data_IF_478086718774
#
_entry.id   IF_478086718774
#
_cell.length_a   1.000
_cell.length_b   1.000
_cell.length_c   1.000
_cell.angle_alpha   90.00
_cell.angle_beta   90.00
_cell.angle_gamma   90.00
#
_symmetry.space_group_name_H-M   'P 1'
#
loop_
_entity.id
_entity.type
_entity.pdbx_description
1 polymer ?
#
# COMPACT_ATOMS: atom_id res chain seq x y z
N UNK A 1 -4.86 14.47 -0.46
CA UNK A 1 -4.34 16.12 0.23
C UNK A 1 -3.34 16.92 -0.22
N UNK A 2 -1.56 16.07 -0.73
CA UNK A 2 -0.71 16.64 -1.02
C UNK A 2 -0.60 17.48 -2.02
N UNK A 3 -1.11 17.28 -3.22
CA UNK A 3 -0.98 18.65 -4.29
C UNK A 3 -1.57 19.96 -4.19
N UNK A 4 -3.22 19.57 -3.45
CA UNK A 4 -3.85 21.28 -2.51
C UNK A 4 -2.96 21.74 -1.41
N UNK A 5 -1.68 21.04 -1.17
CA UNK A 5 -0.41 21.76 -0.19
C UNK A 5 0.69 21.99 -0.59
N UNK A 6 1.39 21.97 -2.09
CA UNK A 6 2.29 21.99 -2.78
C UNK A 6 3.04 20.77 -2.94
N UNK A 7 2.75 19.70 -2.56
CA UNK A 7 3.73 18.87 -2.08
C UNK A 7 4.38 18.27 -3.31
N UNK A 8 5.26 17.92 -3.79
CA UNK A 8 5.94 17.37 -4.93
C UNK A 8 6.47 15.67 -5.00
N UNK A 9 7.41 15.66 -4.28
CA UNK A 9 7.92 13.97 -3.79
C UNK A 9 7.38 13.25 -3.26
N UNK A 10 6.04 13.82 -2.09
CA UNK A 10 5.80 12.71 -1.42
C UNK A 10 3.71 13.15 -2.10
N UNK A 11 3.86 12.20 -1.68
CA UNK A 11 2.07 11.95 -1.46
C UNK A 11 1.79 11.72 0.15
N UNK A 12 0.35 12.71 0.00
CA UNK A 12 -0.03 13.10 1.41
C UNK A 12 -1.82 12.37 1.14
N UNK A 13 -2.54 11.53 2.24
CA UNK A 13 -3.71 11.22 2.27
C UNK A 13 -4.21 11.35 3.39
N UNK A 14 -5.32 12.35 3.75
CA UNK A 14 -6.41 11.94 4.75
C UNK A 14 -7.45 10.98 4.73
N UNK A 15 -6.80 9.71 5.21
CA UNK A 15 -8.01 8.75 5.35
C UNK A 15 -9.07 8.49 6.12
N UNK A 16 -9.94 8.23 5.47
CA UNK A 16 -11.26 8.14 7.05
C UNK A 16 -11.58 6.91 6.50
N UNK A 17 -11.41 5.98 6.94
CA UNK A 17 -12.33 4.44 7.00
C UNK A 17 -13.36 3.72 7.95
N UNK A 18 -14.38 4.06 7.26
CA UNK A 18 -15.61 3.60 7.68
C UNK A 18 -15.62 1.82 8.64
N UNK A 19 -16.11 1.91 9.77
CA UNK A 19 -16.79 0.28 9.97
C UNK A 19 -16.67 -0.67 9.16
N UNK A 20 -16.09 -1.34 9.48
CA UNK A 20 -15.99 -2.79 8.15
C UNK A 20 -15.16 -2.83 7.04
N UNK A 21 -14.95 -1.43 6.81
CA UNK A 21 -14.08 -1.41 5.50
C UNK A 21 -12.53 -1.34 5.69
N UNK A 22 -11.63 -1.09 4.34
CA UNK A 22 -10.39 -0.79 4.23
C UNK A 22 -10.08 0.22 3.33
N UNK A 23 -8.93 0.67 3.03
CA UNK A 23 -9.03 1.86 2.42
C UNK A 23 -8.26 1.13 0.70
N UNK A 24 -7.03 0.23 1.02
CA UNK A 24 -6.36 -0.36 0.07
C UNK A 24 -6.28 -2.48 0.21
N UNK A 25 -5.95 -2.75 -0.94
CA UNK A 25 -6.14 -4.42 -0.80
C UNK A 25 -4.74 -4.71 0.00
N UNK A 26 -4.07 -5.45 0.09
CA UNK A 26 -3.28 -6.22 0.93
C UNK A 26 -1.85 -6.13 -0.12
N UNK A 27 -0.66 -5.69 0.09
CA UNK A 27 0.03 -4.40 -0.95
C UNK A 27 1.54 -4.06 -0.41
N UNK A 28 2.33 -4.39 -1.29
CA UNK A 28 3.63 -3.79 -1.38
C UNK A 28 4.10 -3.12 -2.76
N UNK A 29 5.05 -2.31 -2.05
CA UNK A 29 5.72 -1.17 -3.34
C UNK A 29 6.90 -1.94 -3.26
N UNK A 30 7.56 -1.72 -4.39
CA UNK A 30 8.67 -1.91 -4.87
C UNK A 30 9.69 -0.44 -4.94
N UNK A 31 9.58 0.67 -5.15
CA UNK A 31 9.78 1.77 -5.66
C UNK A 31 9.82 2.92 -4.48
N UNK A 32 8.42 2.68 -3.87
CA UNK A 32 7.60 3.88 -3.13
C UNK A 32 7.73 3.27 -1.80
N UNK A 33 8.50 4.18 -0.70
CA UNK A 33 7.88 4.08 0.85
C UNK A 33 6.54 4.61 1.22
N UNK A 34 6.29 4.01 2.26
CA UNK A 34 4.97 4.53 2.93
C UNK A 34 4.63 4.48 3.90
N UNK A 35 4.12 4.96 4.68
CA UNK A 35 4.20 5.27 6.32
C UNK A 35 2.62 6.10 6.74
N UNK A 36 2.04 5.17 7.48
CA UNK A 36 0.62 5.82 8.16
C UNK A 36 1.20 6.37 9.73
N UNK A 37 0.40 7.40 9.92
CA UNK A 37 0.04 7.91 11.17
C UNK A 37 -1.59 7.84 11.80
N UNK A 38 -1.91 7.32 12.60
CA UNK A 38 -2.63 6.92 13.19
C UNK A 38 -3.60 8.26 14.03
N UNK A 39 -4.50 8.48 13.75
CA UNK A 39 -4.65 10.05 14.36
C UNK A 39 -5.92 10.15 15.07
N UNK A 40 -7.21 8.86 15.24
CA UNK A 40 -7.94 8.29 16.17
C UNK A 40 -8.67 7.42 15.42
N UNK A 41 -9.23 6.47 16.28
CA UNK A 41 -10.03 4.95 16.48
C UNK A 41 -9.34 4.33 16.51
N UNK A 42 -9.24 2.82 16.18
CA UNK A 42 -8.47 1.38 16.23
C UNK A 42 -8.88 0.89 15.00
N UNK A 43 -8.09 -0.05 15.14
CA UNK A 43 -8.17 -1.37 13.62
C UNK A 43 -7.10 -2.46 13.82
N UNK A 44 -6.94 -2.84 12.75
CA UNK A 44 -6.21 -4.15 12.52
C UNK A 44 -4.72 -3.64 11.49
N UNK A 45 -3.93 -3.68 11.83
CA UNK A 45 -2.81 -4.03 10.75
C UNK A 45 -2.57 -5.12 10.22
N UNK A 46 -3.04 -6.12 9.23
CA UNK A 46 -1.99 -6.40 7.97
C UNK A 46 -0.60 -6.11 8.34
N UNK A 47 0.33 -6.97 8.09
CA UNK A 47 1.66 -6.59 8.15
C UNK A 47 3.02 -7.35 7.87
N UNK A 48 3.41 -8.01 6.35
CA UNK A 48 3.94 -9.60 6.05
C UNK A 48 3.29 -10.61 6.79
N UNK A 49 3.40 -11.66 7.45
CA UNK A 49 3.34 -12.80 7.80
C UNK A 49 2.21 -12.45 9.24
N UNK A 50 2.15 -10.95 9.81
CA UNK A 50 1.70 -10.66 11.11
C UNK A 50 0.49 -9.87 11.13
N UNK A 51 -0.28 -9.83 12.16
CA UNK A 51 -1.34 -9.30 12.32
C UNK A 51 -1.42 -8.72 14.10
N UNK A 52 -1.76 -6.88 13.74
CA UNK A 52 -1.73 -6.05 15.18
C UNK A 52 -2.38 -5.52 15.45
N UNK A 53 -2.84 -5.12 15.88
CA UNK A 53 -4.01 -3.90 17.18
C UNK A 53 -2.94 -2.65 16.90
N UNK A 54 -3.72 -1.57 16.14
CA UNK A 54 -3.06 -0.24 15.95
C UNK A 54 -4.41 0.66 16.37
N UNK A 55 -4.14 1.79 16.80
CA UNK A 55 -4.52 2.98 17.75
C UNK A 55 -3.78 4.34 17.56
N UNK A 56 -4.86 5.03 17.86
CA UNK A 56 -4.18 6.63 18.00
C UNK A 56 -2.92 6.93 18.36
N UNK A 57 -1.93 7.72 17.54
CA UNK A 57 -0.63 7.82 18.44
C UNK A 57 0.28 6.76 17.42
N UNK A 58 0.22 6.03 17.04
CA UNK A 58 0.76 4.77 16.30
C UNK A 58 1.13 5.23 15.13
N UNK A 59 2.67 5.32 14.61
CA UNK A 59 3.17 5.47 13.85
C UNK A 59 3.51 3.64 12.72
N UNK A 60 3.31 3.67 11.77
CA UNK A 60 3.99 2.89 11.27
C UNK A 60 4.60 2.78 9.81
N UNK A 61 5.92 2.23 9.89
CA UNK A 61 6.52 2.13 8.34
C UNK A 61 6.17 1.03 7.73
N UNK A 62 6.31 1.46 6.55
CA UNK A 62 6.27 0.54 5.51
C UNK A 62 7.20 0.65 3.95
N UNK A 63 8.14 0.07 4.63
CA UNK A 63 9.50 0.19 3.55
C UNK A 63 9.36 -0.53 2.61
N UNK A 64 9.93 -0.10 1.36
CA UNK A 64 10.18 -0.86 0.06
C UNK A 64 10.26 -2.62 0.33
N UNK A 65 10.02 -3.33 -0.39
CA UNK A 65 9.90 -4.86 -0.46
C UNK A 65 8.50 -5.90 -1.17
N UNK A 66 8.96 -6.77 -0.56
CA UNK A 66 8.17 -7.57 -1.40
C UNK A 66 6.80 -8.20 -0.01
N UNK A 67 6.45 -9.85 0.01
CA UNK A 67 5.74 -9.96 0.73
C UNK A 67 5.85 -9.76 1.99
N UNK A 68 7.04 -9.24 2.84
CA UNK A 68 7.61 -9.15 3.72
C UNK A 68 7.13 -7.99 4.69
N UNK A 69 7.39 -6.45 3.40
CA UNK A 69 6.67 -5.53 4.16
C UNK A 69 5.20 -5.07 3.49
N UNK A 70 4.33 -6.07 2.82
CA UNK A 70 3.17 -6.08 2.42
C UNK A 70 2.07 -5.50 3.77
N UNK A 71 1.47 -4.95 3.48
CA UNK A 71 0.10 -4.44 4.51
C UNK A 71 -1.09 -3.87 3.93
N UNK A 72 -1.79 -4.04 4.94
CA UNK A 72 -3.01 -3.07 4.76
C UNK A 72 -3.75 -3.26 5.91
N UNK A 73 -4.26 -1.78 6.33
CA UNK A 73 -5.47 -1.11 7.48
C UNK A 73 -6.65 -1.35 7.06
N UNK A 74 -7.14 -2.00 8.32
CA UNK A 74 -8.72 -2.67 7.97
C UNK A 74 -9.12 -2.36 9.51
N UNK A 75 -10.54 -1.72 9.42
CA UNK A 75 -10.94 -0.70 10.16
C UNK A 75 -12.47 -2.14 10.86
N UNK A 76 -11.73 -3.00 11.54
CA UNK A 76 -12.83 -3.82 12.18
C UNK A 76 -13.56 -3.02 13.60
N UNK A 77 -13.35 -1.94 14.07
CA UNK A 77 -14.35 -1.81 14.90
C UNK A 77 -15.50 -0.59 14.60
N UNK A 78 -16.17 -0.29 15.53
CA UNK A 78 -17.57 0.40 15.42
C UNK A 78 -17.51 1.63 15.10
N UNK A 79 -16.42 2.48 14.82
CA UNK A 79 -16.14 3.79 14.67
C UNK A 79 -15.40 4.16 13.86
N UNK A 80 -15.13 5.06 12.98
CA UNK A 80 -13.73 5.55 11.72
C UNK A 80 -12.98 5.29 12.41
N UNK A 81 -12.32 4.91 11.77
CA UNK A 81 -10.38 4.65 11.53
C UNK A 81 -10.25 6.11 10.85
N UNK A 82 -8.88 7.09 11.52
CA UNK A 82 -8.73 7.82 10.56
C UNK A 82 -7.31 7.86 10.66
N UNK A 83 -6.36 8.12 9.45
CA UNK A 83 -5.23 8.39 9.51
C UNK A 83 -4.25 8.76 8.38
N UNK A 84 -3.09 9.41 8.50
CA UNK A 84 -2.53 10.15 7.51
C UNK A 84 -1.83 9.09 6.50
N UNK A 85 -1.63 9.00 5.38
CA UNK A 85 -1.11 8.38 4.54
C UNK A 85 0.15 8.84 4.26
N UNK A 86 1.23 8.87 4.10
CA UNK A 86 2.84 9.40 3.65
C UNK A 86 3.41 8.86 2.77
N UNK A 87 3.79 9.00 1.54
CA UNK A 87 4.46 8.11 0.76
C UNK A 87 5.27 9.09 0.13
N UNK A 88 6.51 8.49 -0.30
CA UNK A 88 7.41 8.89 -1.26
C UNK A 88 6.41 8.73 -2.77
N UNK A 89 6.81 9.58 -3.84
CA UNK A 89 6.07 9.43 -4.96
C UNK A 89 6.92 9.23 -6.76
N UNK A 90 8.01 8.41 -6.10
CA UNK A 90 9.40 7.61 -6.71
C UNK A 90 8.71 7.31 -8.01
N UNK A 91 8.87 7.63 -9.42
CA UNK A 91 8.28 6.64 -10.87
C UNK A 91 9.67 5.96 -11.23
N UNK A 92 9.75 4.89 -11.70
CA UNK A 92 8.26 3.73 -11.72
C UNK A 92 8.00 3.27 -10.56
N UNK A 93 7.01 2.70 -10.17
CA UNK A 93 6.73 1.69 -9.08
C UNK A 93 5.62 0.91 -9.99
N UNK A 94 5.66 -0.48 -9.02
CA UNK A 94 5.68 -2.09 -9.27
C UNK A 94 4.88 -1.93 -8.01
N UNK A 95 3.61 -2.08 -7.58
CA UNK A 95 2.81 -2.52 -6.96
C UNK A 95 2.41 -4.16 -6.48
N UNK A 96 2.28 -4.74 -5.77
CA UNK A 96 1.82 -6.00 -5.69
C UNK A 96 0.70 -6.36 -4.99
N UNK A 97 -0.21 -7.41 -4.88
CA UNK A 97 -1.74 -7.35 -4.34
C UNK A 97 -1.67 -8.66 -4.12
N UNK A 98 -1.28 -9.17 -3.06
CA UNK A 98 -0.97 -10.80 -2.59
C UNK A 98 -2.35 -11.10 -2.87
N UNK A 99 -2.90 -10.81 -2.21
CA UNK A 99 -4.51 -11.69 -2.18
C UNK A 99 -5.11 -11.99 -3.10
N UNK A 100 -4.70 -11.01 -4.41
CA UNK A 100 -5.35 -11.10 -5.45
C UNK A 100 -4.19 -12.30 -6.60
N UNK A 101 -2.89 -12.18 -6.52
CA UNK A 101 -2.09 -12.42 -7.18
C UNK A 101 -1.71 -11.53 -8.41
N UNK A 102 -1.89 -9.69 -7.96
CA UNK A 102 -2.42 -8.79 -9.55
C UNK A 102 -1.06 -8.20 -9.04
N UNK A 103 -0.27 -7.81 -10.00
CA UNK A 103 0.93 -6.84 -10.10
C UNK A 103 0.05 -5.43 -10.83
N UNK A 104 0.82 -3.95 -10.59
CA UNK A 104 0.45 -3.16 -11.27
C UNK A 104 1.82 -2.27 -11.14
N UNK A 105 2.25 -1.88 -12.46
CA UNK A 105 3.18 -0.91 -13.06
C UNK A 105 2.92 0.21 -13.41
N UNK A 106 3.52 1.16 -12.98
CA UNK A 106 2.53 2.55 -13.06
C UNK A 106 4.29 3.61 -13.13
N UNK A 107 4.12 4.72 -14.21
CA UNK A 107 5.50 5.79 -14.04
C UNK A 107 4.72 7.42 -14.46
N UNK A 108 3.22 7.23 -13.84
CA UNK A 108 2.83 8.84 -13.69
C UNK A 108 1.85 8.73 -15.08
N UNK A 109 2.26 8.28 -16.25
CA UNK A 109 1.53 8.17 -17.49
C UNK A 109 1.18 7.12 -17.89
N UNK A 110 1.56 6.34 -17.69
CA UNK A 110 0.94 4.54 -18.00
C UNK A 110 1.00 4.07 -17.09
N UNK A 111 0.18 2.84 -17.02
CA UNK A 111 -0.20 2.06 -15.60
C UNK A 111 -0.90 0.69 -16.40
N UNK A 112 -0.41 -0.39 -15.84
CA UNK A 112 -0.77 -1.62 -16.54
C UNK A 112 -0.90 -2.97 -15.48
N UNK A 113 -1.81 -3.24 -15.24
CA UNK A 113 -1.98 -4.79 -14.19
C UNK A 113 -2.10 -5.89 -15.26
N UNK A 114 -1.42 -6.92 -14.34
CA UNK A 114 -1.48 -8.06 -14.54
C UNK A 114 -1.51 -8.97 -13.40
N UNK A 115 -1.23 -10.55 -13.77
CA UNK A 115 -1.68 -11.45 -12.81
C UNK A 115 0.11 -11.96 -12.42
N UNK A 116 0.52 -12.07 -11.36
CA UNK A 116 1.78 -12.75 -11.25
C UNK A 116 2.04 -13.81 -11.54
N UNK A 117 0.74 -15.06 -11.14
CA UNK A 117 0.75 -16.31 -11.28
C UNK A 117 0.13 -16.64 -12.79
N UNK A 118 0.06 -15.80 -13.87
CA UNK A 118 -0.32 -15.90 -15.06
C UNK A 118 1.57 -15.90 -16.15
N UNK A 119 2.30 -16.89 -15.63
CA UNK A 119 3.52 -17.46 -15.93
C UNK A 119 4.81 -16.70 -16.24
N UNK A 120 5.59 -17.37 -16.06
CA UNK A 120 6.72 -17.38 -16.78
C UNK A 120 6.34 -17.87 -17.85
N UNK A 121 6.44 -17.04 -18.77
CA UNK A 121 6.64 -17.75 -20.25
C UNK A 121 8.20 -17.78 -20.93
N UNK A 122 8.34 -19.27 -21.48
CA UNK A 122 9.67 -19.39 -21.80
C UNK A 122 10.13 -18.65 -23.55
N UNK A 123 9.13 -17.59 -23.23
CA UNK A 123 9.39 -16.28 -24.52
C UNK A 123 10.92 -15.87 -24.39
N UNK A 124 11.36 -16.35 -23.24
CA UNK A 124 12.80 -15.60 -23.00
C UNK A 124 14.11 -16.51 -22.65
N UNK A 125 13.29 -17.68 -22.76
CA UNK A 125 13.94 -19.22 -22.83
C UNK A 125 15.29 -19.35 -24.30
N UNK A 126 16.34 -18.91 -24.11
CA UNK A 126 17.22 -19.04 -25.18
C UNK A 126 18.01 -17.63 -25.77
N UNK A 127 16.87 -16.23 -25.32
CA UNK A 127 17.41 -15.11 -25.58
C UNK A 127 18.64 -14.57 -24.96
N UNK A 128 19.62 -13.98 -25.67
CA UNK A 128 20.86 -13.78 -24.94
C UNK A 128 21.40 -12.53 -25.52
#
# INVERSE_FOLDING_TARGET
IGPLLGARQLGYSYDIVPPGKRACPFHSHRSQEEMFFILSGTGTLRYGGETRTIRAGDIICCPVGGAETAHQIVNDSAEELRYLSISTMTDPEICEYLDSGKIIAYDGKWRHSTEAAAGNVDYWKGEV
#
